data_IF_456068222220
#
_entry.id   IF_456068222220
#
_cell.length_a   1.000
_cell.length_b   1.000
_cell.length_c   1.000
_cell.angle_alpha   90.00
_cell.angle_beta   90.00
_cell.angle_gamma   90.00
#
_symmetry.space_group_name_H-M   'P 1'
#
loop_
_entity.id
_entity.type
_entity.pdbx_description
1 polymer ?
#
# COMPACT_ATOMS: atom_id res chain seq x y z
N UNK A 1 -7.60 25.66 9.70
CA UNK A 1 -7.50 24.77 8.97
C UNK A 1 -6.73 23.37 9.33
N UNK A 2 -6.93 22.38 9.75
CA UNK A 2 -5.97 21.43 10.19
C UNK A 2 -5.11 21.00 9.62
N UNK A 3 -3.50 21.23 9.59
CA UNK A 3 -2.21 21.08 9.26
C UNK A 3 -2.77 19.57 9.17
N UNK A 4 -2.59 18.92 7.64
CA UNK A 4 -3.05 17.81 7.28
C UNK A 4 -1.76 16.75 7.96
N UNK A 5 -1.66 16.27 8.91
CA UNK A 5 -0.59 15.01 9.00
C UNK A 5 -0.24 14.14 8.01
N UNK A 6 0.52 14.24 7.44
CA UNK A 6 0.85 13.14 6.14
C UNK A 6 -0.31 13.06 5.19
N UNK A 7 -0.33 13.58 4.09
CA UNK A 7 -1.60 13.60 2.83
C UNK A 7 -0.93 12.69 1.87
N UNK A 8 -0.01 12.25 2.07
CA UNK A 8 0.64 10.57 1.07
C UNK A 8 -0.40 9.38 1.69
N UNK A 9 0.18 9.57 2.90
CA UNK A 9 -1.13 8.23 3.81
C UNK A 9 -2.42 8.52 3.18
N UNK A 10 -2.94 9.50 3.99
CA UNK A 10 -4.14 9.70 3.64
C UNK A 10 -4.90 9.27 2.13
N UNK A 11 -4.05 9.86 1.06
CA UNK A 11 -4.66 9.38 -0.13
C UNK A 11 -4.45 8.08 -0.40
N UNK A 12 -3.50 7.56 -0.03
CA UNK A 12 -3.21 5.84 -0.41
C UNK A 12 -4.47 5.75 0.68
N UNK A 13 -4.83 5.75 1.59
CA UNK A 13 -5.26 4.93 2.51
C UNK A 13 -7.15 4.84 2.30
N UNK A 14 -7.15 6.47 1.73
CA UNK A 14 -8.80 6.42 1.36
C UNK A 14 -9.18 6.15 0.23
N UNK A 15 -7.79 5.54 -0.56
CA UNK A 15 -8.12 4.75 -1.94
C UNK A 15 -8.13 3.12 -1.86
N UNK A 16 -7.23 2.50 -0.85
CA UNK A 16 -7.52 1.26 -0.73
C UNK A 16 -8.40 1.37 0.23
N UNK A 17 -9.32 1.66 0.38
CA UNK A 17 -10.57 1.44 1.54
C UNK A 17 -11.78 1.21 0.59
N UNK A 18 -11.59 1.22 -0.83
CA UNK A 18 -12.38 1.08 -1.51
C UNK A 18 -12.18 -0.73 -1.99
N UNK A 19 -12.92 -1.69 -1.49
CA UNK A 19 -12.83 -3.00 -1.70
C UNK A 19 -12.47 -3.21 -2.82
N UNK A 20 -13.42 -2.99 -3.47
CA UNK A 20 -13.18 -3.50 -4.75
C UNK A 20 -12.36 -2.99 -6.20
N UNK A 21 -11.24 -2.00 -5.91
CA UNK A 21 -10.76 -1.61 -6.23
C UNK A 21 -9.30 -1.83 -5.60
N UNK A 22 -9.42 -2.09 -4.30
CA UNK A 22 -8.07 -2.71 -3.34
C UNK A 22 -7.95 -4.38 -4.15
N UNK A 23 -9.32 -4.83 -3.80
CA UNK A 23 -9.40 -6.84 -4.49
C UNK A 23 -8.59 -6.84 -6.31
N UNK A 24 -8.65 -5.50 -6.88
CA UNK A 24 -8.39 -5.38 -8.34
C UNK A 24 -6.85 -5.18 -8.40
N UNK A 25 -6.17 -4.11 -7.60
CA UNK A 25 -4.91 -4.00 -6.87
C UNK A 25 -4.49 -4.86 -6.68
N UNK A 26 -4.57 -5.62 -5.89
CA UNK A 26 -3.81 -7.40 -4.88
C UNK A 26 -4.01 -8.15 -6.27
N UNK A 27 -5.14 -8.57 -6.91
CA UNK A 27 -5.04 -8.97 -8.10
C UNK A 27 -4.21 -8.93 -9.11
N UNK A 28 -3.65 -7.34 -9.80
CA UNK A 28 -2.65 -7.33 -10.81
C UNK A 28 -1.35 -7.10 -9.95
N UNK A 29 -1.14 -6.91 -8.32
CA UNK A 29 0.19 -6.61 -8.17
C UNK A 29 1.15 -7.90 -7.18
N UNK A 30 0.08 -9.14 -7.23
CA UNK A 30 0.47 -9.78 -5.87
C UNK A 30 1.16 -10.71 -6.96
N UNK A 31 1.89 -11.82 -6.21
CA UNK A 31 2.25 -12.79 -7.12
C UNK A 31 1.42 -14.26 -7.83
N UNK A 32 1.07 -14.27 -9.23
CA UNK A 32 0.16 -15.10 -9.66
C UNK A 32 -0.06 -16.15 -9.09
N UNK A 33 0.97 -17.03 -8.03
CA UNK A 33 0.71 -18.20 -7.27
C UNK A 33 -0.17 -18.07 -5.97
N UNK A 34 0.42 -16.29 -5.68
CA UNK A 34 -0.26 -15.97 -4.28
C UNK A 34 -2.39 -15.89 -4.62
N UNK A 35 -2.39 -15.56 -5.97
CA UNK A 35 -3.62 -14.71 -5.89
C UNK A 35 -4.66 -15.73 -6.17
N UNK A 36 -3.67 -16.92 -7.44
CA UNK A 36 -4.72 -18.80 -7.45
C UNK A 36 -5.39 -19.05 -6.02
N UNK A 37 -4.88 -18.60 -4.95
CA UNK A 37 -5.57 -19.38 -3.23
C UNK A 37 -6.24 -18.71 -2.63
N UNK A 38 -6.17 -16.85 -3.28
CA UNK A 38 -6.94 -15.82 -2.25
C UNK A 38 -8.39 -15.56 -3.31
N UNK A 39 -9.37 -15.67 -2.20
CA UNK A 39 -10.45 -15.04 -2.85
C UNK A 39 -10.68 -13.85 -2.98
N UNK A 40 -10.22 -12.97 -3.63
CA UNK A 40 -10.14 -11.24 -3.49
C UNK A 40 -11.53 -11.03 -3.75
N UNK A 41 -12.71 -11.43 -4.44
CA UNK A 41 -13.86 -11.25 -4.48
C UNK A 41 -14.74 -11.04 -2.75
N UNK A 42 -14.04 -11.44 -1.98
CA UNK A 42 -14.60 -11.17 -0.42
C UNK A 42 -13.28 -11.00 -0.05
N UNK A 43 -12.70 -10.44 -0.19
CA UNK A 43 -11.74 -9.51 0.51
C UNK A 43 -12.01 -8.09 1.25
N UNK A 44 -12.04 -8.46 2.67
CA UNK A 44 -12.51 -7.69 3.59
C UNK A 44 -11.63 -6.54 4.19
N UNK A 45 -11.87 -5.17 4.49
CA UNK A 45 -11.05 -4.99 5.49
C UNK A 45 -11.58 -5.33 6.75
N UNK A 46 -10.38 -5.43 7.50
CA UNK A 46 -10.37 -5.84 8.68
C UNK A 46 -10.66 -4.64 10.05
N UNK A 47 -11.26 -4.35 10.24
CA UNK A 47 -11.66 -3.35 11.97
C UNK A 47 -10.25 -3.04 12.54
N UNK A 48 -9.97 -1.84 12.62
CA UNK A 48 -8.36 -1.56 13.36
C UNK A 48 -8.29 -1.65 15.23
N UNK A 49 -9.50 -2.82 15.57
CA UNK A 49 -9.84 -3.05 16.89
C UNK A 49 -8.18 -4.18 17.06
N UNK A 50 -7.85 -4.80 16.12
CA UNK A 50 -6.52 -5.67 16.39
C UNK A 50 -5.24 -5.13 17.02
N UNK A 51 -4.78 -3.93 16.50
CA UNK A 51 -4.01 -3.46 16.30
C UNK A 51 -3.95 -2.47 17.90
N UNK A 52 -2.82 -2.15 18.79
CA UNK A 52 -2.96 -1.94 20.57
C UNK A 52 -2.79 -0.54 19.94
N UNK A 53 -3.34 -0.34 21.07
CA UNK A 53 -3.71 1.87 20.98
C UNK A 53 -1.97 2.41 20.84
N UNK A 54 -0.73 1.43 21.46
CA UNK A 54 0.52 2.29 20.61
C UNK A 54 0.82 1.65 19.17
N UNK A 55 0.61 0.64 19.21
CA UNK A 55 0.07 0.83 16.87
C UNK A 55 -0.41 1.55 16.22
N UNK A 56 -1.17 1.87 16.99
CA UNK A 56 -2.40 2.99 16.28
C UNK A 56 -1.98 4.50 16.11
N UNK A 57 -0.77 4.96 16.81
CA UNK A 57 -0.30 5.57 17.04
C UNK A 57 0.95 5.94 15.95
N UNK A 58 1.15 4.87 14.99
CA UNK A 58 1.80 5.24 13.82
C UNK A 58 1.10 5.21 12.38
N UNK A 59 -0.34 5.11 12.79
CA UNK A 59 -1.09 5.68 11.48
C UNK A 59 -0.67 5.35 10.45
N UNK A 60 -0.69 4.36 9.68
CA UNK A 60 -0.45 3.76 8.18
C UNK A 60 -0.78 2.53 8.63
N UNK A 61 -1.86 1.55 9.16
CA UNK A 61 -1.96 -0.49 8.46
C UNK A 61 -3.08 -0.42 7.89
N UNK A 62 -3.51 -0.79 6.85
CA UNK A 62 -5.09 -1.61 6.19
C UNK A 62 -4.39 -2.84 6.83
N UNK A 63 -5.68 -3.79 7.36
CA UNK A 63 -5.30 -5.15 7.40
C UNK A 63 -6.39 -5.79 6.72
N UNK A 64 -5.59 -6.41 5.85
CA UNK A 64 -7.20 -6.86 4.58
C UNK A 64 -6.83 -8.75 5.46
N UNK A 65 -8.51 -9.20 5.33
CA UNK A 65 -8.78 -10.28 5.34
C UNK A 65 -9.06 -11.22 4.53
N UNK A 66 -8.34 -12.02 3.77
CA UNK A 66 -8.93 -12.84 2.73
C UNK A 66 -9.25 -14.32 2.92
N UNK A 67 -10.24 -14.99 2.38
CA UNK A 67 -10.88 -15.75 1.95
C UNK A 67 -9.81 -16.69 1.28
N UNK A 68 -9.51 -18.35 1.22
CA UNK A 68 -9.18 -19.44 0.62
C UNK A 68 -10.01 -19.28 -0.64
N UNK A 69 -9.52 -19.66 -1.50
CA UNK A 69 -10.66 -20.09 -2.53
C UNK A 69 -10.92 -22.04 -2.14
N UNK A 70 -10.05 -22.35 -1.90
CA UNK A 70 -9.68 -23.84 -1.03
C UNK A 70 -11.25 -24.27 -0.02
N UNK A 71 -11.82 -23.57 0.49
CA UNK A 71 -12.92 -22.70 1.53
C UNK A 71 -12.66 -23.72 2.71
N UNK A 72 -11.41 -23.34 2.86
CA UNK A 72 -10.48 -23.23 4.15
C UNK A 72 -11.04 -22.32 5.26
N UNK A 73 -11.31 -22.69 6.25
CA UNK A 73 -11.54 -21.85 7.57
C UNK A 73 -10.79 -20.79 8.02
N UNK A 74 -8.97 -20.96 7.67
CA UNK A 74 -8.38 -20.02 7.97
C UNK A 74 -8.43 -19.11 6.68
N UNK A 75 -8.54 -18.08 6.84
CA UNK A 75 -8.42 -16.80 6.36
C UNK A 75 -6.87 -16.18 5.86
N UNK A 76 -6.35 -15.82 5.22
CA UNK A 76 -4.93 -14.81 5.22
C UNK A 76 -5.22 -13.55 5.60
N UNK A 77 -4.64 -12.62 5.77
CA UNK A 77 -4.60 -11.64 6.52
C UNK A 77 -3.55 -10.76 5.21
N UNK A 78 -3.29 -9.71 4.53
CA UNK A 78 -2.92 -9.21 4.07
C UNK A 78 -2.56 -7.75 4.76
N UNK A 79 -1.30 -7.44 5.44
CA UNK A 79 -0.72 -6.01 6.05
C UNK A 79 -0.23 -5.17 5.13
N UNK A 80 -0.86 -4.24 5.25
CA UNK A 80 -0.95 -3.31 4.23
C UNK A 80 0.20 -2.41 5.02
N UNK A 81 1.44 -1.80 4.52
CA UNK A 81 1.69 -0.59 5.03
C UNK A 81 2.55 0.22 3.71
N UNK A 82 2.38 1.83 4.40
CA UNK A 82 2.88 2.34 3.12
C UNK A 82 4.06 3.10 3.81
N UNK A 83 4.83 3.41 2.82
CA UNK A 83 6.19 4.24 3.06
C UNK A 83 6.31 5.03 2.07
N UNK A 84 6.09 6.20 2.94
CA UNK A 84 6.82 7.00 1.55
C UNK A 84 8.32 7.96 1.73
N UNK A 85 9.23 7.37 2.70
CA UNK A 85 10.75 7.58 2.72
C UNK A 85 11.16 6.16 3.41
N UNK A 86 12.20 6.29 3.01
CA UNK A 86 13.33 4.48 3.07
C UNK A 86 13.25 4.42 4.79
N UNK A 87 12.99 3.52 5.55
CA UNK A 87 12.73 3.63 7.08
C UNK A 87 13.57 2.03 7.30
N UNK A 88 15.03 2.03 7.78
CA UNK A 88 15.24 1.11 8.14
C UNK A 88 14.48 -0.21 9.41
N UNK A 89 13.76 0.48 10.06
CA UNK A 89 12.73 0.17 11.30
C UNK A 89 11.92 -0.85 10.70
N UNK A 90 11.28 -0.34 9.32
CA UNK A 90 9.97 -1.23 9.04
C UNK A 90 10.34 -2.72 9.11
N UNK A 91 11.06 -3.42 9.24
CA UNK A 91 10.60 -4.73 9.49
C UNK A 91 10.46 -5.84 10.64
N UNK A 92 11.35 -4.45 11.44
CA UNK A 92 10.80 -4.39 12.96
C UNK A 92 9.34 -4.48 13.10
N UNK A 93 8.74 -3.47 12.88
CA UNK A 93 7.45 -2.69 12.65
C UNK A 93 6.61 -3.71 12.36
N UNK A 94 6.43 -4.35 11.18
CA UNK A 94 6.08 -5.35 10.33
C UNK A 94 6.06 -6.81 11.21
N UNK A 95 7.22 -6.78 11.93
CA UNK A 95 7.30 -8.15 12.93
C UNK A 95 6.31 -7.82 14.07
N UNK A 96 6.58 -6.65 14.69
CA UNK A 96 5.61 -6.32 16.04
C UNK A 96 3.88 -6.56 15.34
N UNK A 97 3.52 -5.91 14.23
CA UNK A 97 2.65 -6.22 13.83
C UNK A 97 1.49 -7.83 13.38
N UNK A 98 2.75 -8.27 12.86
CA UNK A 98 2.38 -9.95 12.97
C UNK A 98 2.28 -10.56 14.25
N UNK A 99 3.11 -10.18 14.58
CA UNK A 99 3.07 -10.43 16.12
C UNK A 99 1.61 -9.98 17.42
N UNK A 100 1.60 -8.85 16.93
CA UNK A 100 0.09 -8.50 17.77
C UNK A 100 -1.26 -9.41 17.06
N UNK A 101 -1.52 -9.36 15.62
CA UNK A 101 -1.92 -10.02 14.90
C UNK A 101 -2.53 -11.23 15.63
N UNK A 102 -1.74 -12.20 15.74
CA UNK A 102 -1.27 -13.81 15.87
C UNK A 102 -1.70 -13.67 17.88
N UNK A 103 -0.96 -12.58 18.52
CA UNK A 103 -1.92 -12.31 20.04
C UNK A 103 -3.08 -12.39 19.81
N UNK A 104 -4.10 -11.56 19.27
CA UNK A 104 -4.98 -11.71 19.10
C UNK A 104 -6.10 -12.46 18.72
N UNK A 105 -5.61 -13.80 17.77
CA UNK A 105 -6.11 -14.81 17.00
C UNK A 105 -6.18 -15.86 18.40
N UNK A 106 -4.49 -15.17 18.69
CA UNK A 106 -4.54 -17.05 20.29
C UNK A 106 -5.90 -16.05 21.02
N UNK A 107 -6.17 -14.98 21.40
CA UNK A 107 -6.85 -14.25 22.93
C UNK A 107 -8.40 -14.78 22.50
N UNK A 108 -8.40 -15.28 21.08
CA UNK A 108 -9.95 -15.46 20.25
C UNK A 108 -9.92 -16.52 20.56
N UNK A 109 -8.96 -17.32 20.73
CA UNK A 109 -9.38 -19.24 20.23
C UNK A 109 -9.17 -19.28 19.11
N UNK A 110 -8.67 -18.43 18.15
CA UNK A 110 -8.70 -18.68 17.00
C UNK A 110 -7.28 -19.58 16.22
N UNK A 111 -7.75 -20.12 14.80
CA UNK A 111 -6.29 -20.60 14.56
C UNK A 111 -5.29 -19.61 14.11
N UNK A 112 -3.73 -19.71 13.96
CA UNK A 112 -2.83 -18.64 13.08
C UNK A 112 -3.51 -18.62 12.27
N UNK A 113 -3.25 -17.42 11.29
CA UNK A 113 -3.23 -16.83 9.56
C UNK A 113 -2.00 -17.34 9.18
N UNK A 114 -2.07 -16.76 7.91
CA UNK A 114 -1.03 -16.62 7.09
C UNK A 114 -1.32 -14.95 7.10
N UNK A 115 -0.17 -14.19 6.96
CA UNK A 115 0.13 -12.92 6.98
C UNK A 115 1.05 -12.27 6.06
N UNK A 116 0.48 -11.77 5.27
CA UNK A 116 1.53 -11.09 3.88
C UNK A 116 1.56 -9.75 3.84
N UNK A 117 2.57 -9.37 4.36
CA UNK A 117 3.46 -8.37 4.87
C UNK A 117 3.50 -7.74 3.32
N UNK A 118 2.26 -6.76 2.77
CA UNK A 118 2.42 -6.09 1.55
C UNK A 118 3.21 -4.47 1.61
N UNK A 119 4.45 -3.76 1.47
CA UNK A 119 4.72 -2.70 1.53
C UNK A 119 4.54 -1.82 0.17
N UNK A 120 3.66 -0.88 0.65
CA UNK A 120 3.70 0.00 -0.66
C UNK A 120 4.26 0.93 -0.63
N UNK A 121 5.70 1.10 -1.27
CA UNK A 121 6.68 1.95 -1.14
C UNK A 121 6.98 3.24 -2.28
N UNK A 122 6.85 4.40 -1.79
CA UNK A 122 6.83 6.13 -2.92
C UNK A 122 8.14 6.54 -2.60
N UNK A 123 9.01 5.80 -1.96
CA UNK A 123 10.18 7.28 -1.21
C UNK A 123 11.23 7.47 -2.27
N UNK A 124 11.61 8.79 -2.17
CA UNK A 124 12.93 9.22 -3.05
C UNK A 124 13.97 8.14 -3.89
N UNK A 125 14.47 7.90 -2.04
CA UNK A 125 15.59 6.60 -2.43
C UNK A 125 15.06 5.68 -2.73
N UNK A 126 16.26 4.67 -3.55
CA UNK A 126 16.00 3.30 -4.05
C UNK A 126 15.79 2.73 -2.52
N UNK A 127 14.66 1.20 -3.00
CA UNK A 127 14.48 0.65 -1.65
C UNK A 127 15.84 -0.48 -1.58
N UNK A 128 16.84 -0.55 -0.69
CA UNK A 128 17.84 -1.39 -0.41
C UNK A 128 17.75 -1.81 0.38
N UNK A 129 17.10 -2.45 1.34
CA UNK A 129 16.48 -3.47 2.49
C UNK A 129 16.08 -4.84 2.27
N UNK A 130 16.31 -5.14 1.00
CA UNK A 130 16.04 -6.79 0.63
C UNK A 130 14.68 -6.93 0.45
N UNK A 131 14.02 -8.39 0.36
CA UNK A 131 12.47 -8.77 0.76
C UNK A 131 12.26 -9.83 1.87
N UNK A 132 13.38 -9.91 2.86
CA UNK A 132 13.14 -10.62 4.12
C UNK A 132 14.02 -10.15 5.18
N UNK A 133 12.95 -10.53 6.32
CA UNK A 133 13.84 -10.09 7.42
C UNK A 133 14.99 -10.50 7.66
N UNK A 134 15.44 -12.01 7.27
CA UNK A 134 16.91 -11.75 7.26
C UNK A 134 17.74 -11.15 6.67
N UNK A 135 17.79 -10.37 5.72
CA UNK A 135 18.45 -9.46 5.17
C UNK A 135 18.77 -8.50 5.50
N UNK A 136 17.99 -8.21 7.01
CA UNK A 136 18.42 -7.38 8.10
C UNK A 136 19.81 -7.84 8.83
N UNK A 137 19.84 -8.89 8.74
CA UNK A 137 20.74 -9.21 9.66
C UNK A 137 22.66 -9.15 8.83
N UNK A 138 23.43 -8.69 9.67
CA UNK A 138 24.43 -8.93 9.20
C UNK A 138 25.45 -10.36 8.91
N UNK A 139 25.65 -11.00 8.21
CA UNK A 139 25.50 -12.54 8.64
C UNK A 139 26.75 -12.63 7.26
N UNK A 140 27.69 -13.77 7.78
CA UNK A 140 28.36 -14.49 6.12
C UNK A 140 27.69 -15.14 5.79
N UNK A 141 28.12 -15.53 4.73
CA UNK A 141 27.17 -16.76 4.16
C UNK A 141 26.67 -18.11 4.63
N UNK A 142 28.31 -18.54 5.49
CA UNK A 142 28.67 -19.89 6.38
C UNK A 142 27.71 -19.50 7.82
N UNK A 143 27.85 -18.55 8.54
CA UNK A 143 26.60 -17.88 9.62
C UNK A 143 25.08 -17.75 9.21
N UNK A 144 25.19 -17.43 8.10
CA UNK A 144 23.39 -17.65 7.87
C UNK A 144 22.93 -18.97 7.32
N UNK A 145 23.82 -20.16 6.68
CA UNK A 145 23.47 -21.37 6.72
C UNK A 145 23.88 -22.01 8.03
N UNK A 146 23.69 -21.79 9.04
CA UNK A 146 23.83 -22.33 10.19
C UNK A 146 22.73 -21.55 11.00
N UNK A 147 22.66 -20.24 11.30
CA UNK A 147 21.88 -19.39 12.06
C UNK A 147 20.18 -19.14 11.65
N UNK A 148 19.97 -19.14 10.12
CA UNK A 148 18.87 -19.01 9.39
C UNK A 148 17.79 -19.36 9.88
N UNK A 149 17.71 -20.01 11.08
CA UNK A 149 16.73 -21.53 11.34
C UNK A 149 15.93 -21.07 13.18
N UNK A 150 17.35 -19.69 13.27
CA UNK A 150 16.52 -19.62 14.61
C UNK A 150 16.22 -17.59 14.64
N UNK A 151 16.28 -17.21 13.09
CA UNK A 151 15.70 -16.37 13.22
C UNK A 151 14.37 -16.18 12.36
N UNK A 152 13.51 -15.40 12.97
CA UNK A 152 11.94 -15.01 12.64
C UNK A 152 11.56 -14.56 11.77
N UNK A 153 12.17 -15.35 10.12
CA UNK A 153 11.94 -14.73 9.08
C UNK A 153 10.85 -14.37 8.33
N UNK A 154 10.56 -13.74 7.64
CA UNK A 154 9.54 -13.44 6.72
C UNK A 154 9.98 -12.66 5.32
N UNK A 155 8.89 -12.72 4.19
CA UNK A 155 9.21 -12.09 3.52
C UNK A 155 8.38 -10.62 2.95
N UNK A 156 8.42 -10.06 2.47
CA UNK A 156 7.65 -8.97 1.95
C UNK A 156 7.10 -8.65 0.77
N UNK A 157 5.91 -8.82 0.17
CA UNK A 157 5.86 -8.45 -0.98
C UNK A 157 5.70 -6.73 -1.15
N UNK A 158 7.00 -6.36 -2.09
CA UNK A 158 6.94 -5.17 -1.95
C UNK A 158 6.54 -4.72 -3.48
N UNK A 159 5.91 -3.42 -3.34
CA UNK A 159 5.27 -2.36 -4.29
C UNK A 159 6.15 -1.15 -4.13
N UNK A 160 7.45 -1.23 -5.43
CA UNK A 160 7.83 -0.26 -5.31
C UNK A 160 7.34 0.85 -6.34
N UNK A 161 6.24 1.91 -6.62
CA UNK A 161 5.62 2.86 -7.41
C UNK A 161 6.75 3.20 -8.64
N UNK A 162 8.02 3.77 -7.87
CA UNK A 162 8.76 4.37 -8.82
C UNK A 162 9.37 3.58 -10.31
N UNK A 163 8.97 2.03 -9.92
CA UNK A 163 9.46 0.85 -10.87
C UNK A 163 8.55 0.40 -11.77
N UNK A 164 7.27 0.73 -11.82
CA UNK A 164 6.04 0.33 -12.18
C UNK A 164 5.31 1.25 -13.30
N UNK A 165 5.55 0.42 -14.27
CA UNK A 165 4.31 0.89 -15.65
C UNK A 165 2.99 1.04 -15.27
N UNK A 166 2.22 1.81 -15.10
CA UNK A 166 0.98 1.91 -13.90
C UNK A 166 -0.31 1.11 -15.20
N UNK A 167 0.17 1.69 -16.46
CA UNK A 167 -1.07 1.23 -17.48
C UNK A 167 -1.10 0.25 -17.90
N UNK A 168 0.46 -0.64 -18.11
CA UNK A 168 0.96 -1.63 -18.44
C UNK A 168 0.27 -2.90 -16.81
N UNK A 169 0.64 -2.35 -15.96
CA UNK A 169 0.45 -3.44 -14.46
C UNK A 169 -1.09 -2.92 -13.67
N UNK A 170 -1.98 -2.06 -13.80
CA UNK A 170 -2.78 -2.09 -13.14
C UNK A 170 -4.35 -1.84 -14.25
N UNK A 171 -5.65 -2.51 -13.58
CA UNK A 171 -6.43 -2.54 -14.60
C UNK A 171 -7.38 -1.23 -14.19
N UNK A 172 -7.21 -0.96 -12.77
CA UNK A 172 -8.10 0.20 -12.48
C UNK A 172 -7.73 1.70 -12.92
N UNK A 173 -8.80 2.17 -13.50
CA UNK A 173 -8.44 3.58 -13.56
C UNK A 173 -8.44 4.17 -12.35
N UNK A 174 -8.71 4.28 -11.32
CA UNK A 174 -8.88 4.88 -10.20
C UNK A 174 -7.27 4.82 -9.99
N UNK A 175 -6.77 4.14 -9.57
CA UNK A 175 -4.89 3.27 -9.37
C UNK A 175 -4.76 4.27 -10.06
N UNK A 176 -4.67 4.00 -11.66
CA UNK A 176 -4.11 4.50 -12.18
C UNK A 176 -3.46 6.21 -12.30
N UNK A 177 -4.49 6.81 -12.28
CA UNK A 177 -4.65 8.33 -12.09
C UNK A 177 -4.21 8.79 -10.92
N UNK A 178 -4.37 8.04 -9.56
CA UNK A 178 -4.40 8.19 -8.45
C UNK A 178 -2.56 8.00 -7.48
N UNK A 179 -2.29 6.91 -8.52
CA UNK A 179 -1.15 6.55 -8.38
C UNK A 179 -0.02 7.18 -9.30
N UNK A 180 -0.15 7.51 -10.31
CA UNK A 180 0.22 8.41 -11.70
C UNK A 180 0.55 9.61 -10.62
N UNK A 181 -0.36 10.72 -10.11
CA UNK A 181 -0.38 11.63 -9.79
C UNK A 181 0.55 11.71 -8.48
N UNK A 182 0.27 10.64 -7.90
CA UNK A 182 1.71 10.33 -6.14
C UNK A 182 3.06 10.05 -6.99
N UNK A 183 3.10 9.05 -8.29
CA UNK A 183 4.31 9.17 -8.77
C UNK A 183 5.40 10.15 -9.42
N UNK A 184 4.89 11.40 -9.66
CA UNK A 184 4.89 13.00 -10.25
C UNK A 184 5.09 13.76 -9.36
N UNK A 185 4.58 13.43 -8.20
CA UNK A 185 4.00 14.57 -7.04
C UNK A 185 5.98 15.18 -6.72
N UNK A 186 6.76 14.68 -6.86
CA UNK A 186 8.29 15.28 -6.70
C UNK A 186 8.68 15.77 -7.87
N UNK A 187 8.53 15.73 -8.92
CA UNK A 187 8.87 16.15 -9.89
C UNK A 187 8.90 17.82 -10.14
N UNK A 188 9.75 18.21 -10.90
CA UNK A 188 9.56 19.97 -10.78
C UNK A 188 8.24 20.67 -11.49
N UNK A 189 7.95 21.56 -11.17
CA UNK A 189 6.69 22.25 -11.17
C UNK A 189 6.32 21.77 -12.77
N UNK A 190 7.20 22.39 -13.98
CA UNK A 190 6.76 22.43 -14.72
C UNK A 190 6.60 20.72 -15.46
N UNK A 191 7.50 20.07 -14.75
CA UNK A 191 7.31 18.83 -15.38
C UNK A 191 6.20 17.87 -14.98
N UNK A 192 5.66 17.83 -13.84
CA UNK A 192 4.60 17.60 -13.05
C UNK A 192 3.51 17.92 -13.49
N UNK A 193 2.96 19.55 -13.74
CA UNK A 193 1.87 19.78 -14.22
C UNK A 193 1.79 19.55 -16.04
N UNK A 194 2.73 19.08 -16.28
CA UNK A 194 2.86 18.80 -17.80
C UNK A 194 2.13 16.86 -18.01
N UNK A 195 1.94 16.27 -17.03
CA UNK A 195 1.72 15.29 -17.23
C UNK A 195 -0.18 14.84 -16.61
N UNK A 196 -0.70 16.19 -15.74
CA UNK A 196 -1.82 16.16 -15.70
C UNK A 196 -3.17 15.92 -16.33
N UNK A 197 -3.03 16.49 -17.29
CA UNK A 197 -3.76 16.57 -18.46
C UNK A 197 -3.80 14.88 -18.83
N UNK A 198 -2.78 14.35 -19.15
CA UNK A 198 -2.94 13.23 -19.36
C UNK A 198 -3.30 11.90 -18.52
N UNK A 199 -3.29 12.32 -17.06
CA UNK A 199 -3.83 11.29 -16.37
C UNK A 199 -5.36 11.45 -15.55
N UNK A 200 -5.59 13.03 -15.80
CA UNK A 200 -6.91 13.52 -15.81
C UNK A 200 -7.97 13.33 -16.95
N UNK A 201 -7.43 12.85 -18.21
CA UNK A 201 -8.11 12.10 -19.25
C UNK A 201 -8.53 11.05 -19.10
N UNK A 202 -7.50 9.96 -18.46
CA UNK A 202 -7.62 8.77 -17.82
C UNK A 202 -9.65 8.97 -16.96
N UNK A 203 -9.75 10.00 -16.22
CA UNK A 203 -10.71 9.66 -15.49
C UNK A 203 -12.25 9.47 -16.12
N UNK A 204 -11.88 10.10 -17.67
CA UNK A 204 -13.06 10.15 -18.49
C UNK A 204 -13.74 8.70 -18.91
N UNK A 205 -12.69 7.75 -18.78
CA UNK A 205 -12.89 6.42 -18.83
C UNK A 205 -14.02 6.07 -17.91
N UNK A 206 -13.98 6.67 -16.89
CA UNK A 206 -15.06 6.19 -15.22
C UNK A 206 -16.42 6.64 -16.05
N UNK A 207 -17.33 5.87 -15.89
CA UNK A 207 -18.46 5.93 -16.12
C UNK A 207 -19.40 6.77 -15.16
N UNK A 208 -19.34 6.40 -13.97
CA UNK A 208 -19.53 6.91 -13.35
C UNK A 208 -19.30 8.32 -12.82
N UNK A 209 -19.67 9.40 -12.84
CA UNK A 209 -19.27 10.70 -12.67
C UNK A 209 -19.71 11.51 -11.39
N UNK A 210 -20.24 10.76 -10.23
CA UNK A 210 -20.05 10.80 -8.74
C UNK A 210 -18.41 10.40 -8.46
N UNK A 211 -18.35 9.08 -9.02
CA UNK A 211 -16.78 9.00 -8.68
C UNK A 211 -15.48 9.66 -8.98
N UNK A 212 -16.00 9.98 -10.61
CA UNK A 212 -14.94 10.48 -11.14
C UNK A 212 -14.67 12.00 -10.75
N UNK A 213 -15.47 12.89 -9.86
CA UNK A 213 -15.55 14.16 -9.47
C UNK A 213 -14.78 14.19 -8.60
N UNK A 214 -15.46 13.13 -7.28
CA UNK A 214 -14.99 12.88 -6.02
C UNK A 214 -13.37 12.56 -6.09
N UNK A 215 -12.67 11.23 -7.32
CA UNK A 215 -11.49 11.45 -7.60
C UNK A 215 -10.85 12.40 -7.88
N UNK A 216 -11.35 13.26 -8.56
CA UNK A 216 -10.74 14.46 -8.90
C UNK A 216 -10.35 15.59 -7.72
N UNK A 217 -11.34 15.94 -7.36
CA UNK A 217 -11.42 16.50 -5.90
C UNK A 217 -10.26 15.54 -4.92
N UNK A 218 -10.42 14.64 -5.01
CA UNK A 218 -9.28 14.41 -3.96
C UNK A 218 -7.89 14.20 -4.38
N UNK A 219 -7.68 14.48 -5.64
CA UNK A 219 -6.44 14.76 -6.33
C UNK A 219 -5.84 16.20 -6.01
N UNK A 220 -7.26 16.70 -6.64
CA UNK A 220 -6.39 18.52 -6.29
C UNK A 220 -6.06 19.10 -5.02
N UNK A 221 -7.19 17.94 -3.96
CA UNK A 221 -6.77 18.81 -2.46
C UNK A 221 -5.86 17.96 -1.99
N UNK A 222 -5.08 17.02 -2.50
CA UNK A 222 -3.56 16.27 -1.94
C UNK A 222 -2.88 16.88 -3.05
N UNK A 223 -2.64 17.54 -4.10
CA UNK A 223 -1.87 18.27 -5.09
C UNK A 223 -1.89 19.44 -4.07
N UNK A 224 -2.69 20.28 -3.78
CA UNK A 224 -1.92 21.41 -3.11
C UNK A 224 -1.80 21.05 -1.36
N UNK A 225 -1.94 19.78 -0.72
CA UNK A 225 -1.33 19.74 0.56
C UNK A 225 -0.16 19.89 0.43
N UNK A 226 0.44 18.92 -0.87
CA UNK A 226 1.84 18.35 -0.63
C UNK A 226 2.73 19.16 -1.54
N UNK A 227 2.37 20.15 -2.36
CA UNK A 227 2.98 20.82 -2.97
C UNK A 227 1.92 22.22 -2.98
N UNK A 228 2.80 23.40 -2.72
CA UNK A 228 2.53 25.11 -2.34
C UNK A 228 1.77 25.69 -3.77
N UNK A 229 1.12 24.87 -4.25
CA UNK A 229 0.77 24.98 -5.65
C UNK A 229 -0.80 26.10 -5.38
N UNK A 230 -0.47 26.89 -5.94
CA UNK A 230 -1.56 28.18 -6.21
C UNK A 230 -2.94 27.55 -7.17
N UNK A 231 -3.76 27.90 -6.63
CA UNK A 231 -5.14 27.14 -7.78
C UNK A 231 -5.05 28.17 -8.90
N UNK A 232 -4.34 29.13 -8.93
CA UNK A 232 -4.01 30.38 -10.02
C UNK A 232 -3.23 29.61 -10.98
N UNK A 233 -2.25 28.51 -10.46
CA UNK A 233 -1.31 27.61 -11.13
C UNK A 233 -2.00 27.09 -12.17
N UNK A 234 -2.99 26.17 -11.96
CA UNK A 234 -3.93 25.17 -12.71
C UNK A 234 -4.41 25.87 -13.91
N UNK A 235 -4.71 27.55 -14.19
CA UNK A 235 -5.57 27.98 -15.12
C UNK A 235 -4.48 27.40 -16.57
N UNK A 236 -3.68 27.20 -16.78
CA UNK A 236 -2.92 26.07 -17.94
C UNK A 236 -3.52 25.00 -18.49
N UNK A 237 -3.68 24.20 -16.90
CA UNK A 237 -4.54 22.58 -17.05
C UNK A 237 -6.14 22.73 -17.69
N UNK A 238 -7.05 23.39 -17.67
CA UNK A 238 -8.28 23.83 -18.40
C UNK A 238 -8.20 24.51 -19.06
#
# INVERSE_FOLDING_TARGET
MAEVNNPHDRLIRETFQDQKEAATFFKNTLPIEVVKLLDLENLELSESSFVSEELKQEQTDLLFQIPLRSGNKSNVYLLFEHKSYLENTIYIQLLGYMTEIYRNQQRNGEKLSVVIPFVFYHGEKEWKLGNRFLDQFVLTSQETGILKDFIPDFKIDLFDLKKVELKEKLESITFQVTLGVVQRIREGDLEFISHLPGLFSLLLEIEEESKRVAILRKLLLYIYWVRDLKPSEFKVIF
#
